data_IF_675210876045
#
_entry.id   IF_675210876045
#
_cell.length_a   1.000
_cell.length_b   1.000
_cell.length_c   1.000
_cell.angle_alpha   90.00
_cell.angle_beta   90.00
_cell.angle_gamma   90.00
#
_symmetry.space_group_name_H-M   'P 1'
#
loop_
_entity.id
_entity.type
_entity.pdbx_description
1 polymer ?
#
# COMPACT_ATOMS: atom_id res chain seq x y z
N UNK A 1 -24.07 -16.56 29.48
CA UNK A 1 -23.06 -15.85 28.40
C UNK A 1 -23.64 -14.52 28.63
N UNK A 2 -23.10 -13.94 29.30
CA UNK A 2 -23.18 -12.27 29.42
C UNK A 2 -22.65 -11.64 28.56
N UNK A 3 -22.68 -10.90 27.49
CA UNK A 3 -21.79 -9.93 26.33
C UNK A 3 -21.74 -8.58 26.90
N UNK A 4 -20.55 -8.59 27.87
CA UNK A 4 -20.04 -7.71 28.41
C UNK A 4 -19.51 -6.62 26.51
N UNK A 5 -20.42 -5.41 26.19
CA UNK A 5 -20.28 -4.93 25.33
C UNK A 5 -19.67 -3.74 25.70
N UNK A 6 -18.35 -3.94 25.47
CA UNK A 6 -17.66 -2.58 25.86
C UNK A 6 -17.65 -1.43 24.63
N UNK A 7 -18.35 -0.68 25.64
CA UNK A 7 -18.51 0.46 25.46
C UNK A 7 -17.23 1.80 24.94
N UNK A 8 -16.92 1.49 23.36
CA UNK A 8 -15.70 2.21 22.95
C UNK A 8 -15.98 3.75 23.21
N UNK A 9 -15.30 4.44 24.00
CA UNK A 9 -15.64 5.82 23.80
C UNK A 9 -15.34 6.07 22.19
N UNK A 10 -16.23 7.34 21.70
CA UNK A 10 -16.57 8.17 21.09
C UNK A 10 -15.27 8.72 19.92
N UNK A 11 -14.23 9.44 21.15
CA UNK A 11 -12.91 10.07 21.20
C UNK A 11 -12.08 9.50 20.11
N UNK A 12 -11.62 8.39 20.66
CA UNK A 12 -10.44 7.20 19.87
C UNK A 12 -11.07 6.74 18.58
N UNK A 13 -11.83 7.28 17.90
CA UNK A 13 -12.84 6.85 16.26
C UNK A 13 -12.35 8.55 15.72
N UNK A 14 -12.59 9.62 16.58
CA UNK A 14 -12.49 10.72 15.66
C UNK A 14 -10.80 11.03 15.36
N UNK A 15 -10.28 10.44 16.32
CA UNK A 15 -8.10 10.67 16.16
C UNK A 15 -7.99 9.67 14.78
N UNK A 16 -8.39 8.46 14.40
CA UNK A 16 -7.90 7.95 13.74
C UNK A 16 -8.56 8.11 12.41
N UNK A 17 -9.67 8.74 12.17
CA UNK A 17 -10.02 9.25 11.26
C UNK A 17 -9.51 10.37 10.63
N UNK A 18 -9.01 11.57 11.51
CA UNK A 18 -8.25 12.62 11.37
C UNK A 18 -6.44 12.55 10.66
N UNK A 19 -6.05 11.41 11.28
CA UNK A 19 -5.29 10.60 10.87
C UNK A 19 -5.44 10.09 9.40
N UNK A 20 -6.01 8.92 8.95
CA UNK A 20 -6.46 8.66 7.99
C UNK A 20 -6.05 9.64 6.71
N UNK A 21 -6.95 10.63 7.18
CA UNK A 21 -7.64 11.63 6.28
C UNK A 21 -6.10 12.47 6.22
N UNK A 22 -5.47 12.83 6.80
CA UNK A 22 -4.48 13.58 7.05
C UNK A 22 -2.86 13.08 6.18
N UNK A 23 -3.12 11.88 5.91
CA UNK A 23 -1.97 11.11 5.36
C UNK A 23 -2.83 11.13 3.85
N UNK A 24 -3.65 10.53 3.13
CA UNK A 24 -4.20 10.61 2.37
C UNK A 24 -4.16 11.66 1.92
N UNK A 25 -4.14 13.14 2.50
CA UNK A 25 -4.48 14.71 1.78
C UNK A 25 -2.89 14.85 1.56
N UNK A 26 -1.71 14.37 2.38
CA UNK A 26 -0.39 14.45 2.14
C UNK A 26 0.09 13.65 0.69
N UNK A 27 -0.62 12.77 1.04
CA UNK A 27 -0.21 11.72 -0.49
C UNK A 27 -0.55 12.59 -1.91
N UNK A 28 -1.96 13.00 -1.57
CA UNK A 28 -2.56 13.54 -2.75
C UNK A 28 -1.77 14.81 -3.22
N UNK A 29 -1.30 15.35 -1.84
CA UNK A 29 -0.93 17.12 -2.52
C UNK A 29 0.88 16.24 -2.93
N UNK A 30 1.42 15.78 -2.84
CA UNK A 30 2.90 14.98 -3.21
C UNK A 30 2.55 14.35 -4.65
N UNK A 31 1.12 13.53 -4.78
CA UNK A 31 0.86 13.39 -6.20
C UNK A 31 0.78 14.35 -6.98
N UNK A 32 0.31 15.28 -6.62
CA UNK A 32 -0.12 16.61 -7.33
C UNK A 32 0.95 17.33 -7.52
N UNK A 33 2.03 17.37 -6.67
CA UNK A 33 3.23 18.08 -7.16
C UNK A 33 4.39 17.51 -7.73
N UNK A 34 4.03 16.13 -7.94
CA UNK A 34 4.59 15.22 -8.91
C UNK A 34 4.26 14.82 -10.18
N UNK A 35 3.09 15.26 -10.53
CA UNK A 35 1.95 15.27 -11.92
C UNK A 35 2.17 16.14 -12.22
N UNK A 36 2.21 17.59 -11.88
CA UNK A 36 2.32 18.88 -12.32
C UNK A 36 3.53 19.65 -12.40
N UNK A 37 4.57 18.13 -11.81
CA UNK A 37 6.04 18.57 -12.28
C UNK A 37 6.69 20.07 -11.36
N UNK A 38 6.04 20.27 -10.37
CA UNK A 38 6.27 21.35 -9.51
C UNK A 38 7.68 21.17 -8.39
N UNK A 39 7.81 19.65 -8.91
CA UNK A 39 9.37 19.47 -7.89
C UNK A 39 10.64 20.16 -8.88
N UNK A 40 10.41 20.94 -10.20
CA UNK A 40 11.45 20.83 -10.89
C UNK A 40 12.02 22.36 -10.96
N UNK A 41 10.75 22.98 -10.35
CA UNK A 41 11.41 24.50 -9.41
C UNK A 41 12.06 24.27 -8.52
N UNK A 42 12.39 23.42 -8.01
CA UNK A 42 12.47 23.28 -6.34
C UNK A 42 14.01 22.55 -6.03
N UNK A 43 14.04 21.83 -7.20
CA UNK A 43 15.15 20.34 -7.05
C UNK A 43 16.15 20.71 -8.65
N UNK A 44 17.50 20.23 -7.81
CA UNK A 44 18.63 20.13 -9.16
C UNK A 44 17.60 19.01 -10.56
N UNK A 45 18.07 19.36 -11.49
CA UNK A 45 17.34 18.59 -12.42
C UNK A 45 17.67 16.93 -12.62
N UNK A 46 19.14 16.18 -12.01
CA UNK A 46 18.67 15.32 -11.73
C UNK A 46 17.83 14.42 -10.67
N UNK A 47 17.72 15.11 -9.40
CA UNK A 47 16.99 15.15 -8.31
C UNK A 47 15.40 15.20 -9.22
N UNK A 48 15.09 16.08 -9.69
CA UNK A 48 13.86 15.97 -10.02
C UNK A 48 13.13 15.29 -11.12
N UNK A 49 14.20 14.73 -12.37
CA UNK A 49 13.93 13.62 -12.66
C UNK A 49 13.71 11.97 -12.13
N UNK A 50 14.27 12.13 -10.83
CA UNK A 50 14.24 10.77 -10.31
C UNK A 50 13.17 10.77 -9.46
N UNK A 51 12.85 11.77 -8.75
CA UNK A 51 11.95 12.03 -7.62
C UNK A 51 10.45 12.40 -8.51
N UNK A 52 10.59 12.52 -9.87
CA UNK A 52 9.12 12.70 -10.98
C UNK A 52 8.77 11.43 -11.39
N UNK A 53 9.41 10.43 -11.18
CA UNK A 53 9.07 8.63 -11.75
C UNK A 53 8.43 7.97 -10.37
N UNK A 54 8.72 8.41 -9.33
CA UNK A 54 7.99 7.99 -8.04
C UNK A 54 6.43 8.30 -7.59
N UNK A 55 5.73 9.06 -8.86
CA UNK A 55 4.49 9.25 -8.97
C UNK A 55 3.77 8.06 -8.92
N UNK A 56 3.84 6.78 -9.28
CA UNK A 56 2.84 5.87 -9.41
C UNK A 56 2.84 5.32 -8.12
N UNK A 57 4.20 5.52 -7.02
CA UNK A 57 4.38 5.28 -5.57
C UNK A 57 3.04 5.83 -4.69
N UNK A 58 2.84 6.78 -5.17
CA UNK A 58 2.21 7.71 -4.36
C UNK A 58 0.31 7.64 -4.67
N UNK A 59 0.48 7.31 -6.16
CA UNK A 59 -1.04 6.85 -6.80
C UNK A 59 -1.28 5.83 -5.98
N UNK A 60 -0.53 5.05 -5.95
CA UNK A 60 -0.56 3.56 -5.33
C UNK A 60 -1.60 3.49 -3.72
N UNK A 61 -1.00 3.88 -2.85
CA UNK A 61 -0.71 4.25 -1.47
C UNK A 61 -2.41 5.16 -1.44
N UNK A 62 -2.48 6.11 -2.36
CA UNK A 62 -3.68 7.01 -1.95
C UNK A 62 -4.82 5.97 -2.76
N UNK A 63 -4.57 5.38 -3.60
CA UNK A 63 -5.64 4.84 -4.37
C UNK A 63 -6.31 3.44 -3.16
N UNK A 64 -5.32 2.90 -2.82
CA UNK A 64 -5.67 1.36 -1.58
C UNK A 64 -5.28 2.10 -0.38
N UNK A 65 -4.89 2.79 -0.12
CA UNK A 65 -5.12 3.28 1.33
C UNK A 65 -6.64 4.07 1.24
N UNK A 66 -7.02 4.44 0.44
CA UNK A 66 -8.59 4.92 0.47
C UNK A 66 -9.27 3.51 0.63
N UNK A 67 -9.50 2.65 -0.56
CA UNK A 67 -10.58 1.46 -0.28
C UNK A 67 -9.98 0.86 0.76
N UNK A 68 -8.56 0.56 1.82
CA UNK A 68 -8.67 0.34 3.16
C UNK A 68 -9.35 0.47 3.95
N UNK A 69 -9.11 2.18 4.16
CA UNK A 69 -9.52 2.96 5.40
C UNK A 69 -11.06 2.92 5.13
N UNK A 70 -11.63 2.85 4.22
CA UNK A 70 -13.57 3.09 3.75
C UNK A 70 -13.94 1.57 4.26
N UNK A 71 -13.13 0.81 4.09
CA UNK A 71 -13.09 -0.86 4.28
C UNK A 71 -13.10 -0.63 6.02
N UNK A 72 -12.13 -0.07 6.91
CA UNK A 72 -12.11 -0.64 7.69
C UNK A 72 -13.27 0.26 8.36
N UNK A 73 -13.30 1.79 8.00
CA UNK A 73 -14.77 2.24 8.60
C UNK A 73 -15.94 1.44 8.31
N UNK A 74 -16.22 0.81 7.42
CA UNK A 74 -17.43 -0.14 6.79
C UNK A 74 -17.56 -1.21 7.69
N UNK A 75 -16.65 -1.82 8.03
CA UNK A 75 -16.45 -2.82 9.28
C UNK A 75 -16.92 -2.46 10.53
N UNK A 76 -16.72 -1.21 11.11
CA UNK A 76 -16.60 -0.93 12.41
C UNK A 76 -17.86 -0.25 12.09
N UNK A 77 -18.66 0.28 11.62
CA UNK A 77 -20.15 0.58 11.79
C UNK A 77 -20.76 -0.70 11.09
N UNK A 78 -21.18 -1.43 10.69
CA UNK A 78 -21.47 -2.14 9.85
C UNK A 78 -22.17 -1.47 9.03
N UNK A 79 -21.73 -0.44 8.08
CA UNK A 79 -22.27 -0.21 7.14
C UNK A 79 -22.24 -0.65 5.61
N UNK A 80 -23.02 -0.28 4.49
CA UNK A 80 -22.80 -1.31 3.57
C UNK A 80 -20.85 -1.07 2.58
N UNK A 81 -21.18 -2.23 1.85
CA UNK A 81 -19.28 -2.48 1.04
C UNK A 81 -19.62 -1.76 -0.14
N UNK A 82 -20.43 -1.03 -0.71
CA UNK A 82 -20.79 -0.65 -1.86
C UNK A 82 -20.24 0.35 -1.78
N UNK A 83 -19.56 1.70 -0.92
CA UNK A 83 -18.54 2.64 -1.39
C UNK A 83 -17.08 2.08 -1.97
N UNK A 84 -16.94 0.88 -1.35
CA UNK A 84 -15.87 0.41 -1.23
C UNK A 84 -15.44 -0.16 -2.81
N UNK A 85 -16.65 -0.91 -3.19
CA UNK A 85 -16.41 -1.42 -4.50
C UNK A 85 -16.53 -0.50 -5.41
N UNK A 86 -17.37 0.71 -5.49
CA UNK A 86 -17.39 2.01 -6.21
C UNK A 86 -15.71 2.68 -6.38
N UNK A 87 -15.46 2.27 -5.03
CA UNK A 87 -13.74 2.94 -5.44
C UNK A 87 -12.61 2.02 -6.12
N UNK A 88 -12.95 0.54 -5.93
CA UNK A 88 -12.43 -0.77 -6.83
C UNK A 88 -12.44 -0.16 -8.02
N UNK A 89 -14.26 -0.01 -8.62
CA UNK A 89 -14.12 -0.09 -9.88
C UNK A 89 -14.05 1.21 -10.49
N UNK A 90 -13.83 2.51 -9.94
CA UNK A 90 -13.26 3.40 -9.98
C UNK A 90 -11.67 3.43 -10.59
N UNK A 91 -11.00 2.91 -9.98
CA UNK A 91 -9.45 2.66 -9.92
C UNK A 91 -9.37 1.72 -11.25
N UNK A 92 -9.94 0.58 -11.28
CA UNK A 92 -10.23 -0.20 -12.77
C UNK A 92 -10.52 0.60 -14.19
N UNK A 93 -11.73 1.42 -13.65
CA UNK A 93 -12.48 2.01 -15.08
C UNK A 93 -11.50 2.81 -15.23
N UNK A 94 -10.55 3.95 -14.47
CA UNK A 94 -9.48 5.01 -14.56
C UNK A 94 -8.11 4.32 -15.04
N UNK A 95 -7.72 3.17 -14.49
CA UNK A 95 -6.44 2.36 -15.39
C UNK A 95 -6.90 2.05 -16.75
N UNK A 96 -8.20 1.79 -16.84
CA UNK A 96 -8.48 1.33 -18.57
C UNK A 96 -8.39 2.74 -19.17
N UNK A 97 -9.35 4.01 -18.80
CA UNK A 97 -9.11 5.25 -19.59
C UNK A 97 -8.48 5.61 -19.71
N UNK A 98 -7.11 5.91 -18.81
CA UNK A 98 -5.71 6.13 -18.82
C UNK A 98 -5.12 5.13 -19.76
N UNK A 99 -5.04 3.98 -20.19
CA UNK A 99 -4.57 3.43 -20.85
C UNK A 99 -5.11 3.66 -22.59
N UNK A 100 -6.19 3.74 -22.77
CA UNK A 100 -7.03 3.84 -23.81
C UNK A 100 -7.16 5.46 -24.85
N UNK A 101 -7.35 6.51 -23.63
CA UNK A 101 -7.72 7.88 -24.29
C UNK A 101 -6.29 8.52 -24.64
N UNK A 102 -5.00 8.04 -25.03
CA UNK A 102 -3.91 8.70 -25.60
C UNK A 102 -3.42 10.04 -24.57
N UNK A 103 -3.46 9.51 -23.17
CA UNK A 103 -3.25 10.62 -22.32
C UNK A 103 -1.62 10.84 -22.07
N UNK A 104 -1.12 12.28 -21.57
CA UNK A 104 -0.15 12.44 -21.44
C UNK A 104 1.17 11.49 -21.12
N UNK A 105 2.56 10.93 -21.75
CA UNK A 105 3.20 9.91 -20.90
C UNK A 105 3.05 9.98 -19.43
N UNK A 106 3.13 10.73 -18.43
CA UNK A 106 3.25 11.12 -17.28
C UNK A 106 1.97 11.25 -16.33
N UNK A 107 0.55 11.04 -16.98
CA UNK A 107 -0.48 10.04 -16.67
C UNK A 107 -0.80 9.00 -17.84
N UNK A 108 -0.08 8.46 -18.52
CA UNK A 108 -0.32 7.45 -18.85
C UNK A 108 0.51 6.20 -18.17
N UNK A 109 1.69 6.42 -17.30
CA UNK A 109 2.01 5.29 -16.12
C UNK A 109 1.02 5.82 -15.04
N UNK A 110 0.17 6.13 -14.66
CA UNK A 110 -0.58 6.15 -13.30
C UNK A 110 -1.66 4.64 -13.72
N UNK A 111 -2.11 4.17 -15.32
CA UNK A 111 -2.99 3.02 -15.26
C UNK A 111 -1.91 1.90 -14.36
N UNK A 112 -0.41 1.43 -14.32
CA UNK A 112 -0.35 0.21 -13.75
C UNK A 112 -0.84 0.46 -11.82
N UNK A 113 -0.49 1.33 -11.50
CA UNK A 113 -0.56 1.69 -9.65
C UNK A 113 -2.33 1.43 -9.64
N UNK A 114 -3.15 1.79 -10.56
CA UNK A 114 -4.43 2.59 -10.35
C UNK A 114 -5.01 0.99 -10.67
N UNK A 115 -4.31 -0.18 -11.81
CA UNK A 115 -4.97 -1.35 -11.81
C UNK A 115 -4.70 -2.24 -10.44
N UNK A 116 -3.40 -2.29 -10.27
CA UNK A 116 -2.73 -3.00 -8.81
C UNK A 116 -3.93 -2.23 -7.81
N UNK A 117 -3.95 -0.79 -7.47
CA UNK A 117 -5.33 -0.58 -6.61
C UNK A 117 -6.77 -1.46 -6.67
N UNK A 118 -6.61 -1.18 -7.58
CA UNK A 118 -8.22 -1.75 -8.05
C UNK A 118 -8.47 -3.48 -7.72
N UNK A 119 -7.57 -4.11 -8.18
CA UNK A 119 -7.71 -5.72 -8.00
C UNK A 119 -7.45 -5.89 -6.10
N UNK A 120 -6.60 -4.88 -5.40
CA UNK A 120 -6.48 -5.54 -4.22
C UNK A 120 -7.28 -4.80 -3.67
N UNK A 121 -7.96 -3.47 -3.88
CA UNK A 121 -9.15 -3.24 -3.37
C UNK A 121 -10.11 -4.26 -3.07
N UNK A 122 -10.69 -4.91 -4.71
CA UNK A 122 -11.40 -5.87 -4.42
C UNK A 122 -10.95 -6.89 -3.71
N UNK A 123 -9.69 -7.59 -3.78
CA UNK A 123 -9.34 -8.71 -2.80
C UNK A 123 -9.33 -8.06 -1.27
N UNK A 124 -9.48 -7.16 -1.41
CA UNK A 124 -9.70 -6.81 0.53
C UNK A 124 -11.16 -6.26 0.75
N UNK A 125 -12.25 -6.61 -0.30
CA UNK A 125 -13.68 -6.74 -0.17
C UNK A 125 -13.71 -8.19 0.52
N UNK A 126 -12.99 -9.07 0.22
CA UNK A 126 -13.38 -10.40 0.33
C UNK A 126 -13.98 -10.92 2.24
N UNK A 127 -14.61 -11.25 2.45
CA UNK A 127 -15.51 -12.18 3.92
C UNK A 127 -13.71 -12.35 5.08
N UNK A 128 -13.59 -11.92 6.28
CA UNK A 128 -12.17 -12.22 6.72
C UNK A 128 -12.67 -13.12 8.14
N UNK A 129 -11.91 -13.87 8.88
CA UNK A 129 -10.46 -13.83 8.31
C UNK A 129 -10.46 -15.10 7.08
N UNK A 130 -9.46 -15.01 6.02
CA UNK A 130 -9.39 -15.42 5.34
C UNK A 130 -8.53 -17.00 5.54
N UNK A 131 -8.82 -18.13 4.88
CA UNK A 131 -7.81 -19.11 5.03
C UNK A 131 -6.29 -18.41 5.03
N UNK A 132 -5.59 -19.81 6.29
CA UNK A 132 -3.99 -19.08 5.69
C UNK A 132 -3.34 -19.10 4.64
N UNK A 133 -3.91 -19.98 4.07
CA UNK A 133 -3.15 -20.85 2.53
C UNK A 133 -3.89 -19.75 1.25
N UNK A 134 -4.89 -18.42 1.59
CA UNK A 134 -4.97 -18.07 0.69
C UNK A 134 -4.51 -16.67 0.04
N UNK A 135 -3.58 -16.19 1.11
CA UNK A 135 -2.42 -14.94 0.82
C UNK A 135 -0.83 -15.63 0.08
N UNK A 136 -0.35 -17.02 0.50
CA UNK A 136 -0.02 -17.31 0.22
C UNK A 136 -0.26 -17.69 -1.36
N UNK A 137 -1.23 -18.48 -1.48
CA UNK A 137 -1.43 -18.91 -2.75
C UNK A 137 -1.77 -17.82 -4.05
N UNK A 138 -2.49 -16.57 -3.45
CA UNK A 138 -2.01 -15.46 -4.25
C UNK A 138 -0.66 -15.17 -4.73
N UNK A 139 0.09 -14.68 -3.79
CA UNK A 139 1.60 -14.49 -3.97
C UNK A 139 1.74 -16.06 -4.94
N UNK A 140 1.51 -16.98 -4.77
CA UNK A 140 2.12 -17.82 -5.73
C UNK A 140 1.89 -17.92 -6.88
N UNK A 141 0.73 -17.49 -7.21
CA UNK A 141 0.25 -17.45 -8.36
C UNK A 141 0.42 -16.58 -9.39
N UNK A 142 0.87 -15.38 -8.81
CA UNK A 142 1.36 -13.82 -9.35
C UNK A 142 2.83 -14.04 -9.56
N UNK A 143 3.47 -14.60 -8.53
CA UNK A 143 5.06 -15.19 -8.77
C UNK A 143 5.29 -16.21 -9.66
N UNK A 144 4.63 -17.17 -10.09
CA UNK A 144 4.64 -18.18 -10.94
C UNK A 144 4.22 -17.46 -12.47
N UNK A 145 3.37 -16.42 -12.33
CA UNK A 145 2.97 -15.17 -13.64
C UNK A 145 4.62 -14.45 -14.01
N UNK A 146 4.70 -13.75 -12.90
CA UNK A 146 5.86 -13.27 -13.07
C UNK A 146 7.44 -13.96 -13.29
N UNK A 147 7.50 -14.93 -13.11
CA UNK A 147 8.34 -15.75 -13.61
C UNK A 147 8.61 -16.70 -14.81
N UNK A 148 7.31 -17.07 -15.22
CA UNK A 148 6.67 -17.39 -16.84
C UNK A 148 6.99 -16.98 -17.77
N UNK A 149 6.29 -15.75 -16.93
CA UNK A 149 5.62 -14.50 -18.34
C UNK A 149 6.42 -13.12 -18.55
N UNK A 150 7.60 -13.15 -17.54
CA UNK A 150 8.48 -11.60 -17.67
C UNK A 150 8.80 -11.47 -18.80
N UNK A 151 8.94 -12.14 -19.46
CA UNK A 151 8.91 -11.88 -21.09
C UNK A 151 8.52 -11.56 -21.59
N UNK A 152 6.72 -11.42 -21.47
CA UNK A 152 5.89 -11.26 -22.33
C UNK A 152 5.82 -9.63 -22.03
N UNK A 153 5.74 -8.74 -22.78
CA UNK A 153 5.53 -7.44 -23.16
C UNK A 153 4.70 -6.71 -21.88
N UNK A 154 3.32 -7.18 -22.22
CA UNK A 154 1.84 -7.04 -21.51
C UNK A 154 2.53 -7.27 -19.68
N UNK A 155 3.45 -8.20 -19.53
CA UNK A 155 3.63 -8.46 -18.45
C UNK A 155 4.78 -7.78 -17.35
N UNK A 156 5.54 -7.71 -18.45
CA UNK A 156 6.45 -6.72 -17.97
C UNK A 156 6.25 -4.81 -17.91
N UNK A 157 5.26 -4.74 -18.77
CA UNK A 157 4.61 -3.08 -18.61
C UNK A 157 3.57 -3.36 -17.71
N UNK A 158 3.23 -4.16 -16.60
CA UNK A 158 2.67 -4.13 -15.67
C UNK A 158 3.61 -4.54 -14.35
N UNK A 159 5.07 -4.24 -13.95
CA UNK A 159 5.70 -5.02 -13.16
C UNK A 159 5.37 -4.30 -11.94
N UNK A 160 4.68 -3.14 -11.91
CA UNK A 160 4.87 -2.34 -10.32
C UNK A 160 3.29 -2.93 -9.73
N UNK A 161 2.21 -3.08 -10.98
CA UNK A 161 1.22 -3.68 -10.69
C UNK A 161 1.28 -5.02 -9.51
N UNK A 162 1.98 -5.79 -10.54
CA UNK A 162 2.12 -7.25 -10.27
C UNK A 162 2.80 -7.11 -9.51
N UNK A 163 4.26 -6.26 -8.63
CA UNK A 163 5.13 -6.51 -7.44
C UNK A 163 3.89 -6.49 -6.52
N UNK A 164 2.86 -5.50 -6.55
CA UNK A 164 2.35 -4.76 -5.56
C UNK A 164 1.35 -5.94 -5.33
N UNK A 165 0.43 -6.52 -6.18
CA UNK A 165 0.01 -7.54 -5.91
C UNK A 165 0.33 -8.80 -5.42
N UNK A 166 2.03 -9.62 -5.68
CA UNK A 166 2.68 -10.05 -5.06
C UNK A 166 2.70 -10.17 -3.76
N UNK A 167 3.14 -8.47 -3.05
CA UNK A 167 3.68 -8.41 -1.94
C UNK A 167 2.21 -8.53 -0.76
N UNK A 168 1.47 -7.41 -1.43
CA UNK A 168 0.42 -7.41 -0.43
C UNK A 168 -0.17 -7.89 0.22
N UNK A 169 -0.81 -9.10 -0.54
CA UNK A 169 -1.21 -9.93 0.41
C UNK A 169 -0.46 -10.72 1.87
N UNK A 170 0.56 -10.86 1.69
CA UNK A 170 1.68 -11.18 2.95
C UNK A 170 1.72 -9.72 3.71
N UNK A 171 1.91 -8.53 3.02
CA UNK A 171 2.17 -7.55 3.76
C UNK A 171 0.33 -7.06 5.02
N UNK A 172 -0.89 -7.27 4.27
CA UNK A 172 -1.75 -7.42 5.08
C UNK A 172 -2.48 -8.28 5.46
N UNK A 173 -2.23 -9.57 5.06
CA UNK A 173 -2.91 -10.73 5.90
C UNK A 173 -1.72 -11.87 6.83
N UNK A 174 -0.73 -11.34 6.62
CA UNK A 174 -0.05 -12.72 6.91
C UNK A 174 1.09 -11.05 8.27
N UNK A 175 1.28 -10.25 7.76
CA UNK A 175 2.34 -9.36 8.79
C UNK A 175 1.57 -8.71 9.05
N UNK A 176 0.24 -7.69 8.65
CA UNK A 176 -0.23 -7.26 9.23
C UNK A 176 -1.67 -7.70 9.31
N UNK A 177 -2.72 -7.09 9.70
CA UNK A 177 -4.19 -7.06 9.39
C UNK A 177 -5.26 -6.09 9.37
N UNK A 178 -5.31 -5.23 8.59
CA UNK A 178 -6.35 -3.89 8.49
C UNK A 178 -7.30 -4.05 9.34
N UNK A 179 -8.10 -5.01 9.09
CA UNK A 179 -9.46 -5.50 9.47
C UNK A 179 -9.22 -5.78 11.03
N UNK A 180 -8.03 -6.70 11.65
CA UNK A 180 -7.67 -7.11 12.85
C UNK A 180 -6.86 -6.35 13.67
N UNK A 181 -7.49 -5.17 14.48
CA UNK A 181 -6.41 -4.29 14.97
C UNK A 181 -5.08 -4.89 15.94
N UNK A 182 -5.28 -6.37 16.08
CA UNK A 182 -4.12 -7.13 16.48
C UNK A 182 -3.06 -7.37 15.47
N UNK A 183 -1.71 -7.11 15.86
CA UNK A 183 -0.64 -8.08 15.28
C UNK A 183 -0.13 -9.02 15.00
N UNK A 184 -0.35 -9.77 14.01
CA UNK A 184 -0.30 -11.31 13.76
C UNK A 184 1.36 -11.76 13.77
N UNK A 185 2.21 -11.03 13.11
CA UNK A 185 3.94 -10.73 13.39
C UNK A 185 4.50 -10.16 14.53
N UNK A 186 5.46 -10.72 14.98
CA UNK A 186 6.26 -10.06 15.87
C UNK A 186 7.07 -8.38 15.58
N UNK A 187 7.21 -7.68 16.42
CA UNK A 187 8.09 -6.33 15.66
C UNK A 187 8.98 -6.56 14.93
N UNK A 188 9.85 -7.51 15.46
CA UNK A 188 10.88 -7.79 14.65
C UNK A 188 10.95 -8.54 13.16
N UNK A 189 9.29 -9.54 12.77
CA UNK A 189 9.68 -10.38 11.80
C UNK A 189 8.90 -8.60 10.95
N UNK A 190 7.53 -8.09 11.19
CA UNK A 190 7.08 -6.51 10.59
C UNK A 190 8.61 -5.57 10.10
N UNK A 191 9.19 -5.38 10.79
CA UNK A 191 10.71 -4.70 10.79
C UNK A 191 11.55 -5.03 9.54
N UNK A 192 11.63 -6.20 9.38
CA UNK A 192 12.38 -7.07 8.94
C UNK A 192 11.31 -7.19 7.50
N UNK A 193 10.50 -7.50 7.47
CA UNK A 193 9.87 -7.80 5.99
C UNK A 193 9.74 -6.13 5.59
N UNK A 194 9.63 -5.30 6.65
CA UNK A 194 9.34 -3.95 5.61
C UNK A 194 10.92 -3.63 4.97
N UNK A 195 12.00 -3.85 5.95
CA UNK A 195 13.47 -3.83 5.18
C UNK A 195 13.51 -4.51 3.81
N UNK A 196 12.98 -5.68 3.81
CA UNK A 196 12.71 -6.53 2.97
C UNK A 196 11.78 -5.93 1.78
N UNK A 197 11.08 -5.16 1.81
CA UNK A 197 9.99 -4.36 0.67
C UNK A 197 11.27 -3.01 0.44
N UNK A 198 11.90 -2.81 1.03
CA UNK A 198 12.69 -1.10 0.34
C UNK A 198 13.90 -1.97 -0.06
N UNK A 199 14.67 -2.93 0.76
CA UNK A 199 16.05 -3.19 0.25
C UNK A 199 15.90 -4.06 -0.78
N UNK A 200 15.19 -5.16 -1.22
CA UNK A 200 14.82 -5.36 -2.33
C UNK A 200 15.39 -4.93 -3.67
N UNK A 201 14.01 -3.86 -4.07
CA UNK A 201 14.16 -3.47 -5.17
C UNK A 201 15.17 -2.51 -5.21
N UNK A 202 15.93 -1.63 -4.45
CA UNK A 202 17.14 -0.91 -4.13
C UNK A 202 18.67 -1.63 -4.82
N UNK A 203 18.62 -2.79 -4.22
CA UNK A 203 19.39 -3.52 -4.70
C UNK A 203 19.47 -4.22 -6.09
N UNK A 204 18.07 -4.35 -6.95
CA UNK A 204 18.12 -4.79 -7.98
C UNK A 204 18.38 -3.07 -8.97
N UNK A 205 18.26 -2.12 -8.06
CA UNK A 205 18.17 -0.82 -9.14
C UNK A 205 19.99 -0.23 -8.75
N UNK A 206 20.48 -0.81 -7.95
CA UNK A 206 22.05 -1.20 -7.93
C UNK A 206 22.77 -1.69 -8.55
N UNK A 207 22.05 -3.31 -8.60
CA UNK A 207 23.05 -3.96 -9.74
C UNK A 207 22.67 -3.72 -11.70
N UNK A 208 23.19 -2.41 -11.36
CA UNK A 208 22.51 -2.15 -13.19
C UNK A 208 23.95 -2.81 -14.40
N UNK A 209 25.27 -3.21 -13.61
CA UNK A 209 25.84 -4.28 -14.59
C UNK A 209 25.48 -5.60 -14.58
N UNK A 210 24.67 -6.76 -13.88
CA UNK A 210 24.11 -7.64 -13.95
C UNK A 210 23.11 -7.25 -14.66
N UNK A 211 22.44 -6.62 -15.89
CA UNK A 211 21.27 -6.43 -16.38
C UNK A 211 21.86 -6.58 -17.67
N UNK A 212 22.95 -6.70 -18.09
CA UNK A 212 23.95 -7.06 -19.72
C UNK A 212 24.62 -8.35 -19.80
N UNK A 213 23.88 -9.12 -19.37
CA UNK A 213 24.06 -10.61 -19.52
C UNK A 213 23.81 -11.79 -20.18
N UNK A 214 22.26 -10.81 -20.27
CA UNK A 214 21.00 -11.97 -20.38
C UNK A 214 20.72 -13.49 -19.58
N UNK A 215 19.61 -13.73 -20.33
CA UNK A 215 19.39 -14.69 -19.01
C UNK A 215 18.64 -14.41 -17.98
N UNK A 216 17.85 -15.32 -17.35
CA UNK A 216 16.88 -15.47 -16.23
C UNK A 216 17.03 -14.37 -14.94
N UNK A 217 18.38 -14.69 -14.50
CA UNK A 217 18.69 -13.27 -13.40
C UNK A 217 18.87 -11.60 -13.68
N UNK A 218 19.68 -11.61 -14.68
CA UNK A 218 19.35 -10.24 -15.74
C UNK A 218 17.84 -9.67 -15.60
N UNK A 219 17.10 -10.35 -16.00
CA UNK A 219 15.56 -10.20 -16.32
C UNK A 219 14.93 -10.46 -15.37
N UNK A 220 14.90 -11.09 -14.42
CA UNK A 220 14.54 -10.88 -12.84
C UNK A 220 15.21 -9.62 -12.15
N UNK A 221 16.22 -9.39 -12.38
CA UNK A 221 16.73 -8.38 -11.77
C UNK A 221 15.84 -7.16 -12.55
N UNK A 222 15.60 -6.67 -13.57
CA UNK A 222 15.52 -6.01 -14.50
C UNK A 222 13.86 -5.63 -14.35
N UNK A 223 13.32 -7.01 -13.84
CA UNK A 223 11.48 -6.71 -13.66
C UNK A 223 11.67 -6.52 -12.13
N UNK A 224 12.38 -6.70 -11.09
CA UNK A 224 12.30 -6.35 -9.94
C UNK A 224 12.79 -4.77 -10.17
N UNK A 225 13.81 -3.86 -10.90
CA UNK A 225 13.93 -2.68 -10.62
C UNK A 225 12.95 -1.64 -10.98
N UNK A 226 12.25 -2.61 -12.09
CA UNK A 226 11.04 -2.07 -12.88
C UNK A 226 9.51 -1.90 -11.82
N UNK A 227 9.78 -2.90 -11.03
CA UNK A 227 8.58 -3.03 -10.10
C UNK A 227 8.88 -2.52 -8.70
N UNK A 228 9.71 -1.52 -8.63
CA UNK A 228 10.33 -0.64 -6.98
C UNK A 228 8.85 -0.30 -6.86
N UNK A 229 8.31 0.69 -7.35
CA UNK A 229 7.25 1.19 -7.08
C UNK A 229 6.27 0.41 -6.02
N UNK A 230 5.96 -0.30 -6.95
CA UNK A 230 5.06 -1.59 -6.18
C UNK A 230 5.67 -1.98 -4.71
N UNK A 231 6.35 -2.00 -4.58
CA UNK A 231 7.14 -2.29 -3.47
C UNK A 231 7.40 -1.01 -2.51
N UNK A 232 7.56 -0.39 -2.73
CA UNK A 232 7.99 1.12 -1.85
C UNK A 232 6.46 1.47 -1.69
N UNK A 233 5.31 1.30 -2.46
CA UNK A 233 3.89 1.73 -1.91
C UNK A 233 2.92 1.06 -1.08
N UNK A 234 3.49 -0.57 -1.41
CA UNK A 234 2.96 -1.13 -0.34
C UNK A 234 4.01 -1.02 0.72
N UNK A 235 4.98 -1.01 1.22
CA UNK A 235 5.57 -1.21 2.19
C UNK A 235 5.55 0.29 2.92
N UNK A 236 5.52 1.90 2.33
CA UNK A 236 4.61 3.01 3.18
C UNK A 236 3.51 2.83 3.18
N UNK A 237 2.61 1.90 2.62
CA UNK A 237 1.17 2.36 3.02
C UNK A 237 1.28 1.02 4.70
N UNK A 238 2.08 -0.04 4.90
CA UNK A 238 1.95 -0.64 5.72
C UNK A 238 2.71 0.00 7.15
N UNK A 239 3.75 0.74 6.72
CA UNK A 239 4.46 1.61 7.32
C UNK A 239 3.26 2.51 8.16
N UNK A 240 2.73 3.29 7.57
CA UNK A 240 1.70 3.98 8.01
C UNK A 240 0.63 2.88 8.99
N UNK A 241 0.00 1.87 8.44
CA UNK A 241 -0.67 1.06 9.20
C UNK A 241 0.12 0.35 10.90
N UNK A 242 1.39 0.45 10.86
CA UNK A 242 1.86 0.32 12.04
C UNK A 242 2.64 1.52 13.04
N UNK A 243 2.45 2.25 12.42
CA UNK A 243 2.49 3.31 13.28
C UNK A 243 1.21 4.21 14.15
N UNK A 244 0.37 4.07 13.17
CA UNK A 244 -0.99 4.26 13.39
C UNK A 244 -0.90 3.44 14.76
N UNK A 245 -0.85 1.92 14.74
CA UNK A 245 -1.80 1.10 15.89
C UNK A 245 -0.45 1.40 17.02
N UNK A 246 0.87 1.61 16.86
CA UNK A 246 2.07 1.87 17.55
C UNK A 246 1.19 3.27 18.50
N UNK A 247 0.99 4.05 17.87
CA UNK A 247 0.03 5.28 18.98
C UNK A 247 -1.31 4.67 19.41
N UNK A 248 -2.24 4.17 19.01
CA UNK A 248 -3.48 3.79 19.51
C UNK A 248 -3.14 3.11 20.62
N UNK A 249 -1.84 2.25 21.00
CA UNK A 249 -1.49 1.30 22.04
C UNK A 249 -0.60 1.98 23.45
N UNK A 250 -0.48 3.35 23.30
CA UNK A 250 0.02 4.17 24.00
C UNK A 250 -0.25 4.00 25.16
N UNK A 251 0.39 3.81 26.33
CA UNK A 251 -1.52 3.91 27.90
C UNK A 251 -1.43 5.28 27.78
N UNK A 252 -2.60 5.56 27.81
CA UNK A 252 -3.00 6.79 28.44
C UNK A 252 -2.52 6.82 29.73
N UNK A 253 -1.67 8.53 29.89
CA UNK A 253 -1.60 8.36 31.51
C UNK A 253 -2.46 9.00 31.78
N UNK A 254 -3.19 8.10 32.60
CA UNK A 254 -4.12 8.61 33.42
C UNK A 254 -3.39 9.62 34.57
N UNK A 255 -4.12 10.45 34.31
CA UNK A 255 -3.58 12.07 35.52
C UNK A 255 -3.68 11.30 36.89
N UNK A 256 -2.17 11.16 37.50
CA UNK A 256 -2.27 10.15 38.59
C UNK A 256 -2.83 11.34 39.63
N UNK A 257 -3.99 10.13 40.07
CA UNK A 257 -5.02 11.10 40.83
C UNK A 257 -4.56 11.77 42.24
N UNK A 258 -4.21 12.65 42.00
CA UNK A 258 -3.36 13.26 43.53
C UNK A 258 -4.75 13.31 44.41
N UNK A 259 -4.51 12.05 45.26
CA UNK A 259 -5.65 11.95 46.52
C UNK A 259 -5.06 12.97 47.14
N UNK A 260 -6.19 14.23 47.09
CA UNK A 260 -6.29 15.38 48.21
C UNK A 260 -6.33 14.59 49.25
N UNK A 261 -5.30 14.42 50.71
CA UNK A 261 -5.32 14.13 51.46
C UNK A 261 -6.80 15.21 52.45
N UNK A 262 -7.61 14.36 52.53
CA UNK A 262 -8.39 15.40 53.85
C UNK A 262 -7.76 15.41 55.00
N UNK A 263 -7.30 16.88 55.50
CA UNK A 263 -7.13 17.00 56.84
C UNK A 263 -8.19 17.63 57.20
#
# INVERSE_FOLDING_TARGET
MGTHTISRSTASRSGEAVWNTAFLVVCAVVLAGLVTKLQQEFLPSALSTQVGHNSEVWALVLALGTGMFMLERTEATGTSRIPVLLVCLACLGLAAAVYWLGTPPTVKTLNEPLLGAGLLIGYLCLPRPLPRAVPWLITGIVAGVIVVWSQVTFVFLQAESMTALLVAPLAFDVMTSPARRTPKASAGRVTAWLSLLILLPALALASGDLRTEGGFAPDLVDYLARGAEGFWGVALLQLYVVLRRARSSAPIHSPTQVSKGAE
#
